data_IF_774902754265
#
_entry.id   IF_774902754265
#
_cell.length_a   1.000
_cell.length_b   1.000
_cell.length_c   1.000
_cell.angle_alpha   90.00
_cell.angle_beta   90.00
_cell.angle_gamma   90.00
#
_symmetry.space_group_name_H-M   'P 1'
#
loop_
_entity.id
_entity.type
_entity.pdbx_description
1 polymer ?
2 non-polymer ?
3 non-polymer ?
4 non-polymer ?
5 non-polymer ?
6 water ?
#
# COMPACT_ATOMS: atom_id res chain seq x y z
N UNK A 28 19.16 2.15 22.36
CA UNK A 28 20.06 1.14 21.83
C UNK A 28 19.51 -0.26 21.91
N UNK A 29 18.45 -0.53 21.14
CA UNK A 29 17.81 -1.81 21.12
C UNK A 29 16.66 -1.97 22.09
N UNK A 30 16.64 -1.21 23.18
CA UNK A 30 15.57 -1.25 24.17
C UNK A 30 14.64 -0.06 24.00
N UNK A 31 13.33 -0.32 24.09
CA UNK A 31 12.32 0.70 23.90
C UNK A 31 11.42 0.77 25.12
N UNK A 32 11.32 1.95 25.72
CA UNK A 32 10.46 2.19 26.87
C UNK A 32 9.04 2.44 26.34
N UNK A 33 8.19 1.42 26.43
CA UNK A 33 6.87 1.53 25.82
C UNK A 33 6.01 2.59 26.50
N UNK A 34 6.07 2.67 27.83
CA UNK A 34 5.35 3.72 28.54
C UNK A 34 5.82 5.09 28.10
N UNK A 35 7.14 5.28 28.01
CA UNK A 35 7.67 6.54 27.50
C UNK A 35 7.20 6.79 26.07
N UNK A 36 6.93 5.72 25.32
CA UNK A 36 6.39 5.85 23.97
C UNK A 36 4.91 6.16 23.95
N UNK A 37 4.26 6.24 25.11
CA UNK A 37 2.86 6.61 25.20
C UNK A 37 1.88 5.48 25.37
N UNK A 38 2.35 4.25 25.55
CA UNK A 38 1.49 3.07 25.60
C UNK A 38 1.38 2.59 27.04
N UNK A 39 0.16 2.57 27.57
CA UNK A 39 -0.12 2.02 28.90
C UNK A 39 -0.68 0.61 28.84
N UNK A 40 -1.14 0.16 27.67
CA UNK A 40 -1.67 -1.19 27.49
C UNK A 40 -1.20 -1.71 26.13
N UNK A 41 0.12 -1.87 25.96
CA UNK A 41 0.65 -2.17 24.62
C UNK A 41 0.40 -3.61 24.20
N UNK A 42 0.04 -3.76 22.92
CA UNK A 42 -0.05 -5.06 22.27
C UNK A 42 1.00 -5.09 21.17
N UNK A 43 1.80 -6.16 21.13
CA UNK A 43 2.85 -6.30 20.13
C UNK A 43 2.31 -7.06 18.92
N UNK A 44 2.58 -6.54 17.73
CA UNK A 44 2.22 -7.19 16.48
C UNK A 44 3.45 -7.26 15.60
N UNK A 45 3.51 -8.30 14.78
CA UNK A 45 4.65 -8.55 13.90
C UNK A 45 4.19 -8.56 12.45
N UNK A 46 4.95 -7.89 11.59
CA UNK A 46 4.65 -7.85 10.17
C UNK A 46 5.79 -8.37 9.32
N UNK A 47 5.47 -8.84 8.13
CA UNK A 47 6.48 -9.42 7.25
C UNK A 47 6.00 -9.32 5.80
N UNK A 48 6.93 -9.06 4.90
CA UNK A 48 6.63 -8.99 3.47
C UNK A 48 7.95 -8.92 2.72
N UNK A 49 7.86 -9.06 1.39
CA UNK A 49 9.02 -9.03 0.54
C UNK A 49 8.82 -8.11 -0.65
N UNK A 50 9.84 -8.05 -1.50
CA UNK A 50 9.82 -7.21 -2.69
C UNK A 50 9.62 -8.09 -3.92
N UNK A 51 10.65 -8.84 -4.30
CA UNK A 51 10.52 -9.78 -5.39
C UNK A 51 11.12 -9.30 -6.70
N UNK A 52 10.30 -9.28 -7.75
CA UNK A 52 10.81 -8.96 -9.08
C UNK A 52 11.31 -7.52 -9.20
N UNK A 53 10.87 -6.62 -8.33
CA UNK A 53 11.30 -5.23 -8.43
C UNK A 53 12.81 -5.12 -8.23
N UNK A 54 13.42 -6.08 -7.53
CA UNK A 54 14.88 -6.08 -7.39
C UNK A 54 15.54 -6.35 -8.74
N UNK A 55 14.99 -7.30 -9.53
CA UNK A 55 15.50 -7.52 -10.87
C UNK A 55 15.41 -6.26 -11.72
N UNK A 56 14.36 -5.46 -11.51
CA UNK A 56 14.25 -4.19 -12.23
C UNK A 56 15.34 -3.24 -11.78
N UNK A 57 15.62 -3.19 -10.47
CA UNK A 57 16.69 -2.33 -9.97
C UNK A 57 18.05 -2.78 -10.50
N UNK A 58 18.25 -4.09 -10.63
CA UNK A 58 19.50 -4.59 -11.20
C UNK A 58 19.67 -4.12 -12.64
N UNK A 59 18.69 -4.43 -13.50
CA UNK A 59 18.78 -4.08 -14.90
C UNK A 59 18.84 -2.58 -15.12
N UNK A 60 18.45 -1.79 -14.13
CA UNK A 60 18.47 -0.33 -14.25
C UNK A 60 19.72 0.31 -13.69
N UNK A 61 20.29 -0.26 -12.63
CA UNK A 61 21.52 0.22 -12.03
C UNK A 61 21.36 0.88 -10.69
N UNK A 62 20.15 1.32 -10.34
CA UNK A 62 19.89 2.02 -9.09
C UNK A 62 19.05 1.13 -8.18
N UNK A 63 19.57 0.86 -6.98
CA UNK A 63 18.93 -0.06 -6.05
C UNK A 63 18.48 0.59 -4.75
N UNK A 64 18.61 1.90 -4.60
CA UNK A 64 18.27 2.53 -3.33
C UNK A 64 16.78 2.42 -3.04
N UNK A 65 15.94 2.35 -4.07
CA UNK A 65 14.50 2.35 -3.83
C UNK A 65 14.02 1.00 -3.29
N UNK A 66 14.62 -0.09 -3.74
CA UNK A 66 14.16 -1.40 -3.29
C UNK A 66 14.40 -1.58 -1.80
N UNK A 67 15.40 -0.89 -1.25
CA UNK A 67 15.58 -0.89 0.19
C UNK A 67 14.44 -0.19 0.90
N UNK A 68 13.96 0.92 0.32
CA UNK A 68 12.80 1.61 0.87
C UNK A 68 11.57 0.72 0.76
N UNK A 69 11.43 0.02 -0.37
CA UNK A 69 10.28 -0.86 -0.56
C UNK A 69 10.20 -1.92 0.53
N UNK A 70 11.35 -2.55 0.83
CA UNK A 70 11.35 -3.63 1.81
C UNK A 70 10.87 -3.14 3.18
N UNK A 71 11.19 -1.91 3.53
CA UNK A 71 10.73 -1.34 4.79
C UNK A 71 9.26 -0.95 4.69
N UNK A 72 8.91 -0.20 3.64
CA UNK A 72 7.53 0.25 3.46
C UNK A 72 6.55 -0.91 3.51
N UNK A 73 6.85 -1.98 2.76
CA UNK A 73 5.95 -3.14 2.74
C UNK A 73 5.79 -3.72 4.15
N UNK A 74 6.89 -3.88 4.87
CA UNK A 74 6.82 -4.48 6.19
C UNK A 74 6.04 -3.61 7.17
N UNK A 75 6.32 -2.30 7.18
CA UNK A 75 5.68 -1.43 8.15
C UNK A 75 4.22 -1.17 7.77
N UNK A 76 3.92 -1.15 6.46
CA UNK A 76 2.53 -0.97 6.04
C UNK A 76 1.67 -2.14 6.49
N UNK A 77 2.25 -3.34 6.60
CA UNK A 77 1.50 -4.47 7.13
C UNK A 77 1.28 -4.35 8.63
N UNK A 78 2.04 -3.50 9.32
CA UNK A 78 1.80 -3.25 10.74
C UNK A 78 0.73 -2.20 10.95
N UNK A 79 0.71 -1.17 10.11
CA UNK A 79 -0.20 -0.05 10.33
C UNK A 79 -1.65 -0.48 10.11
N UNK A 80 -1.89 -1.49 9.27
CA UNK A 80 -3.26 -1.94 9.06
C UNK A 80 -3.86 -2.46 10.35
N UNK A 81 -3.01 -2.95 11.26
CA UNK A 81 -3.45 -3.35 12.59
C UNK A 81 -3.45 -2.19 13.57
N UNK A 82 -3.02 -1.01 13.15
CA UNK A 82 -2.96 0.15 14.02
C UNK A 82 -1.69 0.28 14.81
N UNK A 83 -0.61 -0.41 14.42
CA UNK A 83 0.59 -0.50 15.22
C UNK A 83 1.68 0.42 14.68
N UNK A 84 2.37 1.09 15.58
CA UNK A 84 3.54 1.88 15.25
C UNK A 84 4.76 0.96 15.14
N UNK A 85 5.51 1.02 14.04
CA UNK A 85 6.67 0.13 13.91
C UNK A 85 7.79 0.53 14.86
N UNK A 86 8.46 -0.49 15.40
CA UNK A 86 9.57 -0.28 16.34
C UNK A 86 10.88 -0.81 15.79
N UNK A 87 10.98 -2.11 15.51
CA UNK A 87 12.16 -2.72 14.94
C UNK A 87 11.91 -3.08 13.48
N UNK A 88 13.01 -3.16 12.73
CA UNK A 88 12.98 -3.69 11.38
C UNK A 88 14.23 -4.53 11.14
N UNK A 89 14.06 -5.67 10.48
CA UNK A 89 15.17 -6.56 10.19
C UNK A 89 14.95 -7.23 8.85
N UNK A 90 16.04 -7.55 8.18
CA UNK A 90 15.99 -8.22 6.88
C UNK A 90 16.78 -9.52 6.91
N UNK A 99 28.56 -8.04 -2.17
CA UNK A 99 28.18 -7.28 -3.35
C UNK A 99 27.94 -5.81 -3.01
N UNK A 100 28.42 -4.91 -3.86
CA UNK A 100 28.05 -3.49 -3.70
C UNK A 100 26.58 -3.24 -3.93
N UNK A 101 25.88 -4.15 -4.61
CA UNK A 101 24.43 -4.08 -4.70
C UNK A 101 23.82 -4.08 -3.30
N UNK A 102 24.32 -4.95 -2.43
CA UNK A 102 23.82 -4.98 -1.06
C UNK A 102 24.08 -3.68 -0.33
N UNK A 103 25.15 -2.97 -0.70
CA UNK A 103 25.44 -1.69 -0.07
C UNK A 103 24.39 -0.65 -0.43
N UNK A 104 23.99 -0.61 -1.70
CA UNK A 104 23.01 0.38 -2.14
C UNK A 104 21.65 0.14 -1.50
N UNK A 105 21.27 -1.13 -1.34
CA UNK A 105 19.98 -1.44 -0.76
C UNK A 105 19.95 -1.09 0.72
N UNK A 106 21.03 -1.41 1.44
CA UNK A 106 21.07 -1.11 2.87
C UNK A 106 20.91 0.38 3.12
N UNK A 107 21.39 1.22 2.21
CA UNK A 107 21.16 2.66 2.34
C UNK A 107 19.69 2.99 2.17
N UNK A 108 19.00 2.29 1.26
CA UNK A 108 17.57 2.49 1.11
C UNK A 108 16.79 2.05 2.33
N UNK A 109 17.13 0.88 2.88
CA UNK A 109 16.50 0.42 4.11
C UNK A 109 16.64 1.49 5.18
N UNK A 110 17.83 2.09 5.31
CA UNK A 110 18.02 3.17 6.27
C UNK A 110 17.06 4.31 5.99
N UNK A 111 16.98 4.76 4.73
CA UNK A 111 16.04 5.82 4.38
C UNK A 111 14.61 5.42 4.68
N UNK A 112 14.28 4.13 4.54
CA UNK A 112 12.93 3.70 4.81
C UNK A 112 12.58 3.70 6.29
N UNK A 113 13.55 3.33 7.13
CA UNK A 113 13.31 3.35 8.57
C UNK A 113 13.14 4.77 9.08
N UNK A 114 13.95 5.71 8.59
CA UNK A 114 13.79 7.10 8.99
C UNK A 114 12.43 7.64 8.60
N UNK A 115 11.89 7.21 7.46
CA UNK A 115 10.57 7.65 7.04
C UNK A 115 9.47 6.98 7.84
N UNK A 116 9.68 5.73 8.26
CA UNK A 116 8.68 5.03 9.08
C UNK A 116 8.84 5.34 10.56
N UNK A 117 10.05 5.66 11.01
CA UNK A 117 10.28 5.97 12.40
C UNK A 117 10.61 4.79 13.27
N UNK A 118 11.22 3.75 12.71
CA UNK A 118 11.59 2.55 13.44
C UNK A 118 13.10 2.41 13.46
N UNK A 119 13.57 1.54 14.35
CA UNK A 119 15.00 1.31 14.53
C UNK A 119 15.46 0.16 13.66
N UNK A 120 16.57 0.37 12.94
CA UNK A 120 17.12 -0.65 12.07
C UNK A 120 17.88 -1.69 12.88
N UNK A 121 17.73 -2.95 12.50
CA UNK A 121 18.41 -4.04 13.18
C UNK A 121 19.51 -4.59 12.28
N UNK A 138 15.15 -12.03 -4.63
CA UNK A 138 13.96 -12.02 -3.77
C UNK A 138 14.36 -11.69 -2.33
N UNK A 139 13.82 -10.58 -1.82
CA UNK A 139 14.13 -10.11 -0.48
C UNK A 139 12.91 -10.25 0.43
N UNK A 140 13.16 -10.18 1.73
CA UNK A 140 12.12 -10.31 2.73
C UNK A 140 12.49 -9.49 3.96
N UNK A 141 11.48 -8.88 4.58
CA UNK A 141 11.70 -8.07 5.74
C UNK A 141 10.76 -8.46 6.87
N UNK A 142 11.14 -8.06 8.08
CA UNK A 142 10.37 -8.36 9.28
C UNK A 142 10.40 -7.14 10.19
N UNK A 143 9.23 -6.68 10.60
CA UNK A 143 9.09 -5.51 11.46
C UNK A 143 8.23 -5.86 12.66
N UNK A 144 8.53 -5.22 13.79
CA UNK A 144 7.78 -5.38 15.03
C UNK A 144 7.22 -4.02 15.41
N UNK A 145 5.94 -3.98 15.76
CA UNK A 145 5.28 -2.75 16.15
C UNK A 145 4.45 -2.95 17.41
N UNK A 146 3.83 -1.86 17.85
CA UNK A 146 3.03 -1.85 19.07
C UNK A 146 1.79 -1.01 18.83
N UNK A 147 0.67 -1.43 19.43
CA UNK A 147 -0.60 -0.73 19.33
C UNK A 147 -1.32 -0.83 20.68
N UNK A 148 -2.00 0.25 21.06
CA UNK A 148 -2.83 0.20 22.26
C UNK A 148 -3.96 -0.80 22.08
N UNK A 149 -4.27 -1.53 23.16
CA UNK A 149 -5.32 -2.53 23.10
C UNK A 149 -6.62 -1.94 22.55
N UNK A 150 -6.98 -0.74 22.98
CA UNK A 150 -8.23 -0.11 22.58
C UNK A 150 -8.19 0.43 21.16
N UNK A 151 -7.01 0.50 20.54
CA UNK A 151 -6.87 1.06 19.20
C UNK A 151 -6.56 0.00 18.15
N UNK A 152 -6.44 -1.27 18.54
CA UNK A 152 -6.02 -2.30 17.61
C UNK A 152 -7.08 -2.49 16.53
N UNK A 153 -6.63 -2.72 15.31
CA UNK A 153 -7.50 -2.89 14.15
C UNK A 153 -7.27 -4.25 13.52
N UNK A 154 -8.26 -4.78 12.78
CA UNK A 154 -9.59 -4.18 12.55
C UNK A 154 -10.53 -4.35 13.74
N UNK A 155 -11.53 -3.50 13.82
CA UNK A 155 -12.54 -3.61 14.87
C UNK A 155 -13.62 -4.58 14.44
N UNK A 156 -14.35 -5.15 15.40
CA UNK A 156 -15.49 -6.04 15.07
C UNK A 156 -16.81 -5.31 14.83
N UNK A 157 -16.81 -3.98 14.80
CA UNK A 157 -18.02 -3.20 14.60
C UNK A 157 -18.29 -2.90 13.12
N UNK A 158 -17.58 -3.55 12.21
CA UNK A 158 -17.77 -3.30 10.78
C UNK A 158 -19.12 -3.86 10.36
N UNK A 159 -19.88 -3.06 9.61
CA UNK A 159 -21.21 -3.46 9.19
C UNK A 159 -21.51 -2.86 7.81
N UNK A 160 -22.58 -3.37 7.20
CA UNK A 160 -23.01 -2.84 5.91
C UNK A 160 -23.38 -1.37 6.04
N UNK A 161 -22.95 -0.57 5.06
CA UNK A 161 -23.16 0.85 5.07
C UNK A 161 -21.92 1.65 5.44
N UNK A 162 -20.92 1.01 6.04
CA UNK A 162 -19.66 1.69 6.29
C UNK A 162 -18.98 2.04 4.97
N UNK A 163 -18.13 3.06 5.01
CA UNK A 163 -17.57 3.66 3.82
C UNK A 163 -16.12 3.22 3.66
N UNK A 164 -15.71 2.96 2.42
CA UNK A 164 -14.33 2.66 2.08
C UNK A 164 -13.66 3.93 1.57
N UNK A 165 -12.48 4.23 2.11
CA UNK A 165 -11.63 5.31 1.63
C UNK A 165 -10.41 4.70 0.95
N UNK A 166 -9.81 5.48 0.06
CA UNK A 166 -8.65 5.04 -0.71
C UNK A 166 -7.52 6.04 -0.55
N UNK A 167 -6.31 5.52 -0.39
CA UNK A 167 -5.09 6.32 -0.37
C UNK A 167 -4.32 6.05 -1.66
N UNK A 168 -3.87 7.12 -2.30
CA UNK A 168 -3.17 6.97 -3.58
C UNK A 168 -1.83 6.26 -3.37
N UNK A 169 -1.46 5.46 -4.36
CA UNK A 169 -0.15 4.82 -4.39
C UNK A 169 0.83 5.70 -5.18
N UNK A 170 2.12 5.46 -4.95
CA UNK A 170 3.16 6.15 -5.71
C UNK A 170 3.38 5.54 -7.09
N UNK A 171 2.82 4.36 -7.34
CA UNK A 171 3.05 3.63 -8.56
C UNK A 171 2.76 2.16 -8.35
N UNK A 172 3.53 1.29 -9.00
CA UNK A 172 3.33 -0.15 -8.80
C UNK A 172 3.76 -0.65 -7.44
N UNK A 173 4.42 0.18 -6.63
CA UNK A 173 5.00 -0.24 -5.36
C UNK A 173 5.92 -1.44 -5.58
N UNK A 174 5.52 -2.63 -5.13
CA UNK A 174 6.40 -3.78 -5.16
C UNK A 174 5.75 -5.04 -5.75
N UNK A 175 4.67 -4.88 -6.50
CA UNK A 175 3.93 -6.03 -7.02
C UNK A 175 3.58 -5.81 -8.48
N UNK A 176 3.58 -6.92 -9.23
CA UNK A 176 3.15 -6.89 -10.61
C UNK A 176 4.22 -6.57 -11.62
N UNK A 177 5.50 -6.71 -11.26
CA UNK A 177 6.57 -6.30 -12.17
C UNK A 177 6.85 -7.34 -13.25
N UNK A 178 6.55 -8.61 -13.00
CA UNK A 178 6.75 -9.62 -14.03
C UNK A 178 5.93 -9.28 -15.28
N UNK A 179 4.65 -8.93 -15.09
CA UNK A 179 3.81 -8.56 -16.23
C UNK A 179 4.21 -7.20 -16.79
N UNK A 180 4.55 -6.25 -15.92
CA UNK A 180 4.91 -4.91 -16.39
C UNK A 180 6.13 -4.97 -17.29
N UNK A 181 7.14 -5.74 -16.91
CA UNK A 181 8.34 -5.87 -17.74
C UNK A 181 7.98 -6.38 -19.14
N UNK A 182 7.08 -7.37 -19.21
CA UNK A 182 6.66 -7.89 -20.50
C UNK A 182 5.99 -6.81 -21.33
N UNK A 183 5.11 -6.02 -20.72
CA UNK A 183 4.39 -4.99 -21.47
C UNK A 183 5.35 -3.91 -21.96
N UNK A 184 6.32 -3.53 -21.14
CA UNK A 184 7.28 -2.52 -21.55
C UNK A 184 8.13 -3.01 -22.71
N UNK A 185 8.58 -4.27 -22.65
CA UNK A 185 9.46 -4.80 -23.68
C UNK A 185 8.74 -4.91 -25.02
N UNK A 186 7.53 -5.48 -25.02
CA UNK A 186 6.79 -5.65 -26.26
C UNK A 186 6.39 -4.31 -26.86
N UNK A 187 6.37 -3.24 -26.07
CA UNK A 187 6.14 -1.90 -26.58
C UNK A 187 7.40 -1.26 -27.14
N UNK A 188 8.49 -2.02 -27.26
CA UNK A 188 9.74 -1.53 -27.84
C UNK A 188 10.33 -0.40 -27.00
N UNK A 189 10.23 -0.54 -25.68
CA UNK A 189 10.79 0.42 -24.74
C UNK A 189 11.84 -0.27 -23.87
N UNK A 190 12.75 0.55 -23.33
CA UNK A 190 13.78 0.08 -22.42
C UNK A 190 13.75 0.93 -21.15
N UNK A 191 14.36 0.39 -20.09
CA UNK A 191 14.25 1.03 -18.78
C UNK A 191 14.72 2.48 -18.79
N UNK A 192 15.73 2.79 -19.60
CA UNK A 192 16.27 4.15 -19.64
C UNK A 192 15.66 5.00 -20.74
N UNK A 193 14.58 4.54 -21.36
CA UNK A 193 13.82 5.37 -22.27
C UNK A 193 12.94 6.34 -21.50
N UNK A 194 12.60 7.46 -22.15
CA UNK A 194 11.68 8.41 -21.55
C UNK A 194 10.30 7.76 -21.43
N UNK A 195 9.71 7.85 -20.25
CA UNK A 195 8.40 7.25 -20.02
C UNK A 195 7.36 7.89 -20.93
N UNK A 196 6.67 7.12 -21.78
CA UNK A 196 5.67 7.74 -22.67
C UNK A 196 4.50 8.37 -21.92
N UNK A 197 4.28 7.99 -20.66
CA UNK A 197 3.20 8.57 -19.88
C UNK A 197 3.65 9.73 -19.00
N UNK A 198 4.94 9.83 -18.71
CA UNK A 198 5.49 10.94 -17.93
C UNK A 198 6.81 11.36 -18.58
N UNK A 199 6.75 12.41 -19.40
CA UNK A 199 7.91 12.83 -20.17
C UNK A 199 9.06 13.32 -19.28
N UNK A 200 8.79 13.61 -18.01
CA UNK A 200 9.80 14.16 -17.11
C UNK A 200 10.66 13.11 -16.44
N UNK A 201 10.45 11.83 -16.76
CA UNK A 201 11.20 10.76 -16.11
C UNK A 201 11.34 9.59 -17.07
N UNK A 202 12.22 8.66 -16.70
CA UNK A 202 12.46 7.47 -17.50
C UNK A 202 11.56 6.32 -17.03
N UNK A 203 11.43 5.32 -17.90
CA UNK A 203 10.61 4.16 -17.56
C UNK A 203 11.12 3.49 -16.29
N UNK A 204 12.44 3.31 -16.19
CA UNK A 204 12.99 2.64 -15.03
C UNK A 204 12.69 3.37 -13.74
N UNK A 205 12.93 4.68 -13.72
CA UNK A 205 12.69 5.46 -12.50
C UNK A 205 11.22 5.40 -12.10
N UNK A 206 10.32 5.57 -13.06
CA UNK A 206 8.90 5.52 -12.76
C UNK A 206 8.51 4.17 -12.16
N UNK A 207 9.08 3.09 -12.68
CA UNK A 207 8.75 1.76 -12.16
C UNK A 207 9.43 1.49 -10.82
N UNK A 208 10.59 2.09 -10.57
CA UNK A 208 11.31 1.88 -9.33
C UNK A 208 10.88 2.83 -8.22
N UNK A 209 9.88 3.67 -8.46
CA UNK A 209 9.39 4.58 -7.42
C UNK A 209 9.12 3.78 -6.14
N UNK A 210 9.65 4.20 -5.00
CA UNK A 210 9.51 3.39 -3.79
C UNK A 210 8.08 3.35 -3.28
N UNK A 211 7.74 2.22 -2.67
CA UNK A 211 6.43 2.09 -2.04
C UNK A 211 6.25 3.15 -0.97
N UNK A 212 5.06 3.76 -0.94
CA UNK A 212 4.79 4.78 0.06
C UNK A 212 4.77 4.18 1.46
N UNK A 213 5.20 4.99 2.42
CA UNK A 213 5.13 4.63 3.84
C UNK A 213 3.93 5.34 4.43
N UNK A 214 2.96 4.56 4.91
CA UNK A 214 1.70 5.09 5.40
C UNK A 214 1.64 5.19 6.93
N UNK A 215 2.81 5.21 7.59
CA UNK A 215 2.83 5.23 9.06
C UNK A 215 2.40 6.60 9.57
N UNK A 216 3.14 7.65 9.17
CA UNK A 216 2.86 8.98 9.71
C UNK A 216 1.44 9.44 9.48
N UNK A 217 0.87 9.37 8.27
CA UNK A 217 -0.47 9.94 8.06
C UNK A 217 -1.60 9.14 8.68
N UNK A 218 -1.36 7.89 9.09
CA UNK A 218 -2.42 7.06 9.66
C UNK A 218 -2.43 7.05 11.18
N UNK A 219 -1.27 7.14 11.82
CA UNK A 219 -1.23 7.07 13.28
C UNK A 219 -2.15 8.09 13.95
N UNK A 220 -2.22 9.34 13.53
CA UNK A 220 -3.15 10.28 14.19
C UNK A 220 -4.59 9.78 14.21
N UNK A 221 -5.07 9.23 13.09
CA UNK A 221 -6.43 8.72 13.05
C UNK A 221 -6.59 7.41 13.80
N UNK A 222 -5.51 6.62 13.88
CA UNK A 222 -5.55 5.41 14.69
C UNK A 222 -5.74 5.76 16.16
N UNK A 223 -5.02 6.76 16.64
CA UNK A 223 -5.12 7.16 18.04
C UNK A 223 -6.49 7.75 18.34
N UNK A 224 -7.14 8.37 17.35
CA UNK A 224 -8.44 8.98 17.53
C UNK A 224 -9.60 8.03 17.25
N UNK A 225 -9.32 6.79 16.87
CA UNK A 225 -10.38 5.83 16.61
C UNK A 225 -11.21 6.14 15.38
N UNK A 226 -10.65 6.82 14.40
CA UNK A 226 -11.41 7.20 13.21
C UNK A 226 -11.58 6.04 12.24
N UNK A 227 -10.73 5.02 12.32
CA UNK A 227 -10.73 3.93 11.35
C UNK A 227 -11.20 2.64 12.00
N UNK A 228 -11.80 1.77 11.19
CA UNK A 228 -12.27 0.47 11.63
C UNK A 228 -11.46 -0.68 11.06
N UNK A 229 -10.74 -0.47 9.98
CA UNK A 229 -9.94 -1.51 9.37
C UNK A 229 -9.24 -0.97 8.14
N UNK A 230 -8.19 -1.69 7.74
CA UNK A 230 -7.41 -1.30 6.58
C UNK A 230 -6.95 -2.54 5.82
N UNK A 231 -6.58 -2.33 4.57
CA UNK A 231 -5.97 -3.37 3.75
C UNK A 231 -4.85 -2.74 2.94
N UNK A 232 -3.61 -3.18 3.19
CA UNK A 232 -2.49 -2.78 2.36
C UNK A 232 -2.61 -3.48 1.01
N UNK A 233 -2.72 -2.69 -0.06
CA UNK A 233 -2.92 -3.25 -1.40
C UNK A 233 -1.56 -3.66 -1.95
N UNK A 234 -1.31 -4.97 -2.00
CA UNK A 234 -0.06 -5.51 -2.54
C UNK A 234 -0.39 -6.34 -3.78
N UNK A 235 0.03 -7.60 -3.80
CA UNK A 235 -0.25 -8.45 -4.93
C UNK A 235 -1.69 -8.91 -4.94
N UNK A 236 -2.21 -9.11 -6.14
CA UNK A 236 -3.59 -9.52 -6.32
C UNK A 236 -4.60 -8.40 -6.35
N UNK A 237 -4.17 -7.14 -6.32
CA UNK A 237 -5.06 -6.02 -6.44
C UNK A 237 -6.16 -6.01 -5.39
N UNK A 238 -7.21 -5.24 -5.69
CA UNK A 238 -8.33 -5.12 -4.76
C UNK A 238 -8.93 -6.49 -4.45
N UNK A 239 -9.11 -7.32 -5.47
CA UNK A 239 -9.87 -8.56 -5.30
C UNK A 239 -9.28 -9.42 -4.20
N UNK A 240 -7.95 -9.53 -4.14
CA UNK A 240 -7.32 -10.44 -3.21
C UNK A 240 -7.05 -9.81 -1.84
N UNK A 241 -6.87 -8.49 -1.79
CA UNK A 241 -6.43 -7.85 -0.55
C UNK A 241 -7.59 -7.39 0.33
N UNK A 242 -8.59 -6.72 -0.25
CA UNK A 242 -9.68 -6.16 0.56
C UNK A 242 -10.40 -7.24 1.36
N UNK A 243 -10.68 -8.42 0.82
CA UNK A 243 -11.40 -9.42 1.62
C UNK A 243 -10.70 -9.83 2.89
N UNK A 244 -9.39 -9.58 3.01
CA UNK A 244 -8.66 -9.98 4.20
C UNK A 244 -9.09 -9.20 5.44
N UNK A 245 -9.79 -8.08 5.26
CA UNK A 245 -10.21 -7.29 6.42
C UNK A 245 -11.28 -8.05 7.21
N UNK A 246 -12.02 -8.94 6.56
CA UNK A 246 -13.14 -9.63 7.20
C UNK A 246 -12.76 -11.07 7.55
N UNK A 247 -13.64 -11.70 8.32
CA UNK A 247 -13.44 -13.10 8.70
C UNK A 247 -13.59 -14.00 7.48
N UNK A 248 -13.05 -15.21 7.61
CA UNK A 248 -13.12 -16.16 6.51
C UNK A 248 -14.56 -16.55 6.18
N UNK A 249 -15.44 -16.55 7.19
CA UNK A 249 -16.85 -16.87 7.00
C UNK A 249 -17.74 -15.64 7.15
N UNK A 250 -17.19 -14.45 6.93
CA UNK A 250 -17.97 -13.23 7.09
C UNK A 250 -18.97 -13.08 5.95
N UNK A 251 -20.16 -12.61 6.30
CA UNK A 251 -21.19 -12.33 5.31
C UNK A 251 -21.00 -10.96 4.64
N UNK A 252 -19.98 -10.22 5.03
CA UNK A 252 -19.77 -8.87 4.52
C UNK A 252 -18.68 -8.84 3.46
N UNK A 253 -18.85 -7.93 2.51
CA UNK A 253 -17.84 -7.63 1.51
C UNK A 253 -17.84 -6.15 1.20
N UNK A 254 -17.46 -5.78 -0.03
CA UNK A 254 -17.37 -4.38 -0.39
C UNK A 254 -17.87 -4.18 -1.82
N UNK A 255 -18.33 -2.97 -2.10
CA UNK A 255 -18.67 -2.52 -3.44
C UNK A 255 -17.73 -1.38 -3.79
N UNK A 256 -16.91 -1.57 -4.82
CA UNK A 256 -15.88 -0.61 -5.18
C UNK A 256 -16.31 0.16 -6.42
N UNK A 257 -16.28 1.49 -6.33
CA UNK A 257 -16.71 2.37 -7.41
C UNK A 257 -15.47 2.81 -8.18
N UNK A 258 -15.23 2.16 -9.32
CA UNK A 258 -14.06 2.46 -10.14
C UNK A 258 -14.19 3.75 -10.93
N UNK A 259 -15.34 4.43 -10.87
CA UNK A 259 -15.50 5.73 -11.49
C UNK A 259 -15.27 6.88 -10.51
N UNK A 260 -14.96 6.58 -9.25
CA UNK A 260 -14.76 7.62 -8.25
C UNK A 260 -13.46 8.38 -8.43
N UNK A 261 -12.55 7.90 -9.28
CA UNK A 261 -11.29 8.59 -9.50
C UNK A 261 -10.79 8.26 -10.90
N UNK A 262 -9.88 9.10 -11.39
CA UNK A 262 -9.25 8.88 -12.69
C UNK A 262 -8.01 8.02 -12.51
N UNK A 263 -7.86 7.02 -13.37
CA UNK A 263 -6.70 6.15 -13.29
C UNK A 263 -5.43 6.97 -13.53
N UNK A 264 -4.40 6.85 -12.69
CA UNK A 264 -3.14 7.52 -12.99
C UNK A 264 -2.59 7.12 -14.36
N UNK A 265 -1.75 8.00 -14.91
CA UNK A 265 -1.31 7.83 -16.29
C UNK A 265 -0.57 6.51 -16.51
N UNK A 266 0.25 6.12 -15.54
CA UNK A 266 1.06 4.91 -15.72
C UNK A 266 0.16 3.69 -15.91
N UNK A 267 -0.96 3.64 -15.18
CA UNK A 267 -1.86 2.51 -15.30
C UNK A 267 -2.69 2.58 -16.57
N UNK A 268 -3.12 3.79 -16.97
CA UNK A 268 -3.80 3.93 -18.25
C UNK A 268 -2.90 3.45 -19.39
N UNK A 269 -1.61 3.79 -19.34
CA UNK A 269 -0.70 3.37 -20.38
C UNK A 269 -0.50 1.86 -20.36
N UNK A 270 -0.19 1.31 -19.18
CA UNK A 270 -0.01 -0.14 -19.07
C UNK A 270 -1.27 -0.89 -19.48
N UNK A 271 -2.44 -0.33 -19.17
CA UNK A 271 -3.69 -0.98 -19.53
C UNK A 271 -3.85 -1.08 -21.05
N UNK A 272 -3.45 -0.03 -21.77
CA UNK A 272 -3.57 -0.03 -23.22
C UNK A 272 -2.41 -0.77 -23.88
N UNK A 273 -1.18 -0.47 -23.47
CA UNK A 273 -0.01 -1.08 -24.08
C UNK A 273 -0.04 -2.60 -23.94
N UNK A 274 -0.55 -3.09 -22.81
CA UNK A 274 -0.61 -4.51 -22.53
C UNK A 274 -1.95 -5.16 -22.80
N UNK A 275 -2.90 -4.44 -23.39
CA UNK A 275 -4.23 -4.97 -23.69
C UNK A 275 -4.78 -5.73 -22.48
N UNK A 276 -4.72 -5.08 -21.32
CA UNK A 276 -5.16 -5.65 -20.06
C UNK A 276 -6.58 -5.18 -19.79
N UNK A 277 -7.51 -6.12 -19.67
CA UNK A 277 -8.90 -5.78 -19.43
C UNK A 277 -9.08 -5.35 -17.97
N UNK A 278 -10.10 -4.52 -17.75
CA UNK A 278 -10.29 -3.90 -16.44
C UNK A 278 -10.39 -4.95 -15.33
N UNK A 279 -11.14 -6.02 -15.55
CA UNK A 279 -11.27 -7.05 -14.53
C UNK A 279 -9.93 -7.70 -14.22
N UNK A 280 -8.98 -7.65 -15.16
CA UNK A 280 -7.63 -8.16 -14.90
C UNK A 280 -6.79 -7.15 -14.14
N UNK A 281 -6.95 -5.86 -14.47
CA UNK A 281 -6.20 -4.82 -13.76
C UNK A 281 -6.46 -4.90 -12.26
N UNK A 282 -7.72 -4.94 -11.86
CA UNK A 282 -8.08 -4.89 -10.45
C UNK A 282 -7.70 -6.16 -9.70
N UNK A 283 -7.21 -7.17 -10.43
CA UNK A 283 -6.76 -8.43 -9.83
C UNK A 283 -5.25 -8.61 -9.91
N UNK A 284 -4.52 -7.59 -10.36
CA UNK A 284 -3.08 -7.72 -10.57
C UNK A 284 -2.32 -6.55 -9.97
N UNK A 285 -2.77 -5.33 -10.26
CA UNK A 285 -2.09 -4.11 -9.83
C UNK A 285 -2.92 -3.38 -8.79
N UNK A 286 -2.26 -2.44 -8.09
CA UNK A 286 -2.96 -1.62 -7.11
C UNK A 286 -3.78 -0.51 -7.76
N UNK A 287 -3.59 -0.25 -9.05
CA UNK A 287 -4.43 0.66 -9.82
C UNK A 287 -4.46 2.05 -9.21
N UNK A 288 -3.36 2.47 -8.59
CA UNK A 288 -3.26 3.79 -8.01
C UNK A 288 -3.71 3.91 -6.57
N UNK A 289 -4.14 2.82 -5.95
CA UNK A 289 -4.62 2.83 -4.58
C UNK A 289 -3.68 1.96 -3.75
N UNK A 290 -2.98 2.57 -2.81
CA UNK A 290 -2.03 1.84 -1.99
C UNK A 290 -2.61 1.30 -0.70
N UNK A 291 -3.74 1.86 -0.27
CA UNK A 291 -4.34 1.46 1.00
C UNK A 291 -5.85 1.67 0.93
N UNK A 292 -6.60 0.69 1.40
CA UNK A 292 -8.05 0.77 1.55
C UNK A 292 -8.37 0.81 3.04
N UNK A 293 -9.24 1.74 3.43
CA UNK A 293 -9.59 1.96 4.83
C UNK A 293 -11.10 1.99 4.97
N UNK A 294 -11.62 1.23 5.93
CA UNK A 294 -13.05 1.19 6.22
C UNK A 294 -13.33 2.10 7.41
N UNK A 295 -14.36 2.93 7.30
CA UNK A 295 -14.75 3.87 8.34
C UNK A 295 -16.27 3.96 8.36
N UNK A 296 -16.81 4.26 9.54
CA UNK A 296 -18.24 4.47 9.67
C UNK A 296 -18.65 5.75 8.93
N UNK A 297 -19.90 5.76 8.44
CA UNK A 297 -20.38 6.90 7.67
C UNK A 297 -20.22 8.20 8.45
N UNK A 298 -20.60 8.20 9.73
CA UNK A 298 -20.55 9.42 10.53
C UNK A 298 -19.13 9.91 10.78
N UNK A 299 -18.11 9.10 10.48
CA UNK A 299 -16.73 9.51 10.64
C UNK A 299 -16.00 9.72 9.33
N UNK A 300 -16.68 9.60 8.20
CA UNK A 300 -16.00 9.69 6.91
C UNK A 300 -15.37 11.06 6.71
N UNK A 301 -16.07 12.12 7.08
CA UNK A 301 -15.53 13.47 6.90
C UNK A 301 -14.28 13.67 7.75
N UNK A 302 -14.33 13.25 9.01
CA UNK A 302 -13.17 13.42 9.90
C UNK A 302 -11.98 12.62 9.40
N UNK A 303 -12.20 11.37 8.99
CA UNK A 303 -11.10 10.55 8.49
C UNK A 303 -10.45 11.20 7.28
N UNK A 304 -11.26 11.61 6.29
CA UNK A 304 -10.71 12.26 5.10
C UNK A 304 -9.94 13.52 5.48
N UNK A 305 -10.48 14.32 6.38
CA UNK A 305 -9.79 15.54 6.81
C UNK A 305 -8.44 15.21 7.46
N UNK A 306 -8.41 14.14 8.27
CA UNK A 306 -7.16 13.77 8.94
C UNK A 306 -6.13 13.28 7.93
N UNK A 307 -6.54 12.47 6.95
CA UNK A 307 -5.61 11.95 5.97
C UNK A 307 -4.99 13.07 5.14
N UNK A 308 -5.83 13.99 4.67
CA UNK A 308 -5.32 15.11 3.86
C UNK A 308 -4.47 16.04 4.72
N UNK A 309 -4.85 16.24 5.99
CA UNK A 309 -4.06 17.07 6.88
C UNK A 309 -2.62 16.56 6.97
N UNK A 310 -2.43 15.24 6.89
CA UNK A 310 -1.11 14.64 6.95
C UNK A 310 -0.54 14.36 5.55
N UNK A 311 -1.12 14.95 4.51
CA UNK A 311 -0.52 14.93 3.19
C UNK A 311 -0.83 13.72 2.35
N UNK A 312 -1.88 12.96 2.66
CA UNK A 312 -2.30 11.81 1.88
C UNK A 312 -3.57 12.17 1.13
N UNK A 313 -3.51 12.15 -0.20
CA UNK A 313 -4.70 12.30 -1.01
C UNK A 313 -5.62 11.11 -0.79
N UNK A 314 -6.84 11.39 -0.32
CA UNK A 314 -7.80 10.34 0.00
C UNK A 314 -9.15 10.69 -0.61
N UNK A 315 -9.94 9.66 -0.89
CA UNK A 315 -11.28 9.85 -1.44
C UNK A 315 -12.13 8.64 -1.09
N UNK A 316 -13.44 8.80 -1.22
CA UNK A 316 -14.39 7.72 -1.00
C UNK A 316 -14.44 6.86 -2.27
N UNK A 317 -14.17 5.56 -2.12
CA UNK A 317 -14.07 4.65 -3.25
C UNK A 317 -15.11 3.55 -3.22
N UNK A 318 -15.80 3.33 -2.12
CA UNK A 318 -16.79 2.28 -2.07
C UNK A 318 -17.50 2.25 -0.73
N UNK A 319 -18.17 1.13 -0.48
CA UNK A 319 -18.91 0.95 0.76
C UNK A 319 -18.99 -0.54 1.08
N UNK A 320 -19.24 -0.84 2.35
CA UNK A 320 -19.42 -2.21 2.81
C UNK A 320 -20.86 -2.62 2.55
N UNK A 321 -21.05 -3.89 2.16
CA UNK A 321 -22.38 -4.42 1.94
C UNK A 321 -22.41 -5.88 2.35
N UNK A 322 -23.62 -6.43 2.42
CA UNK A 322 -23.83 -7.81 2.87
C UNK A 322 -23.69 -8.77 1.69
N UNK A 323 -22.48 -8.82 1.14
CA UNK A 323 -22.17 -9.75 0.05
C UNK A 323 -20.67 -10.03 0.07
N UNK A 324 -20.31 -11.30 0.26
CA UNK A 324 -18.91 -11.67 0.39
C UNK A 324 -18.16 -11.39 -0.91
N UNK A 325 -16.95 -10.84 -0.77
CA UNK A 325 -16.07 -10.59 -1.90
C UNK A 325 -15.99 -9.12 -2.23
N UNK A 326 -15.40 -8.85 -3.40
CA UNK A 326 -15.26 -7.49 -3.93
C UNK A 326 -16.11 -7.39 -5.19
N UNK A 327 -17.02 -6.42 -5.20
CA UNK A 327 -17.92 -6.18 -6.33
C UNK A 327 -17.59 -4.83 -6.95
N UNK A 328 -17.41 -4.81 -8.26
CA UNK A 328 -16.90 -3.64 -8.96
C UNK A 328 -18.01 -2.93 -9.71
N UNK A 329 -17.98 -1.60 -9.66
CA UNK A 329 -18.90 -0.74 -10.39
C UNK A 329 -18.11 0.03 -11.42
N UNK A 330 -18.61 0.07 -12.66
CA UNK A 330 -17.97 0.85 -13.70
C UNK A 330 -16.76 0.19 -14.34
N UNK A 331 -16.72 -1.14 -14.39
CA UNK A 331 -15.60 -1.82 -15.01
C UNK A 331 -15.43 -1.41 -16.47
N UNK A 332 -16.52 -1.04 -17.14
CA UNK A 332 -16.44 -0.63 -18.54
C UNK A 332 -15.94 0.80 -18.69
N UNK A 333 -15.94 1.59 -17.62
CA UNK A 333 -15.43 2.95 -17.66
C UNK A 333 -14.03 3.08 -17.06
N UNK A 334 -13.51 2.02 -16.44
CA UNK A 334 -12.23 2.10 -15.75
C UNK A 334 -11.11 2.30 -16.76
N UNK A 335 -10.34 3.36 -16.58
CA UNK A 335 -9.22 3.67 -17.45
C UNK A 335 -9.44 4.84 -18.39
N UNK A 336 -10.56 5.55 -18.28
CA UNK A 336 -10.85 6.68 -19.16
C UNK A 336 -10.69 8.00 -18.41
X LIG B 1 11.73 5.74 -27.22
X LIG B 1 12.55 5.95 -28.38
X LIG B 1 11.09 7.06 -26.81
X LIG B 1 10.14 6.83 -25.77
X LIG B 1 12.35 5.36 -26.40
X LIG B 1 10.96 5.00 -27.44
X LIG B 1 12.98 5.11 -28.62
X LIG B 1 10.60 7.52 -27.68
X LIG B 1 11.86 7.76 -26.46
X LIG B 1 9.71 7.67 -25.53
X LIG C 1 -19.82 5.65 -3.74
X LIG C 1 -19.58 5.02 -2.48
X LIG C 1 -18.69 6.62 -4.05
X LIG C 1 -19.08 7.48 -5.14
X LIG C 1 -20.77 6.19 -3.71
X LIG C 1 -19.89 4.89 -4.53
X LIG C 1 -20.30 4.40 -2.28
X LIG C 1 -17.78 6.08 -4.32
X LIG C 1 -18.48 7.24 -3.17
X LIG C 1 -18.36 8.10 -5.34
X LIG D 1 15.48 10.68 -18.90
X LIG D 1 16.55 10.04 -18.75
X LIG D 1 14.38 10.10 -18.70
X LIG D 1 15.51 12.15 -19.33
X LIG D 1 14.40 12.94 -18.64
X LIG D 1 14.91 13.49 -17.32
X LIG D 1 15.70 14.47 -17.31
X LIG D 1 14.54 12.98 -16.23
X LIG D 1 15.40 12.20 -20.29
X LIG D 1 16.37 12.53 -19.08
X LIG D 1 13.64 12.35 -18.47
X LIG D 1 14.12 13.67 -19.22
X LIG E 1 -22.32 -13.81 -7.30
X LIG E 1 -22.44 -12.31 -7.33
X LIG E 1 -23.67 -14.42 -7.02
X LIG E 1 -21.34 -14.21 -6.24
X LIG E 1 -21.83 -14.29 -8.65
X LIG F 1 5.68 -9.68 -8.96
X LIG F 1 6.45 -8.38 -8.82
X LIG F 1 5.32 -9.89 -10.41
X LIG F 1 6.54 -10.82 -8.48
X LIG F 1 4.42 -9.61 -8.13
X LIG G 1 -14.16 11.20 -11.83
X LIG G 1 -12.93 10.79 -12.49
X LIG G 1 -13.19 9.91 -13.69
X LIG G 1 -12.43 9.91 -14.67
X LIG G 1 -14.16 9.15 -13.73
X LIG G 1 -14.07 11.34 -10.98
X LIG G 1 -14.89 11.18 -12.45
X LIG G 1 -14.06 12.10 -11.49
X LIG G 1 -12.38 10.31 -11.86
X LIG G 1 -12.45 11.59 -12.80
X LIG H 1 -1.01 6.01 21.82
X LIG H 1 -2.15 6.55 22.50
X LIG H 1 -0.01 7.12 21.55
X LIG H 1 1.11 6.59 20.83
X LIG H 1 -1.33 5.56 20.88
X LIG H 1 -0.56 5.23 22.44
X LIG H 1 -2.78 5.84 22.71
X LIG H 1 0.34 7.55 22.50
X LIG H 1 -0.47 7.91 20.97
X LIG H 1 1.75 7.29 20.66
#
# INVERSE_FOLDING_TARGET
MHHHHHHSSGVDLGTENLYFQSNAMGFGGAFDLAKAGYKDPILVSGTDGVGTKLRVALDHGKHNTVGIDLVAMSVNDLIVQGAEPLYFLDYYACSKLDVPVAADVITGIAEGCLQAGCALIGGETAEMPGMYHGDDYDLAGFAVGVVERAQILPTPDIASGDVLLALSSSGPHSNGFSLIRKIVSLSNLSLHDTAPWDKNTSVGDALLTPTKVYIKPLLPGIKSGLYKGMSHITGGGFTENIPRIFSSASNLGVKLDLTSYSLPAIWKWLMRAGNVEAKEMVRTFNCGVGMIIIVAKDKADAALSSLKENGEEAWVIGEVQEKKGVEYVGLDKFGL
EDO C1 O1 C2 O2 H11 H12 HO1 H21 H22 HO2
EDO C1 O1 C2 O2 H11 H12 HO1 H21 H22 HO2
SIN C1 O1 O2 C2 C3 C4 O3 O4 H21 H22 H31 H32
PO4 P O1 O2 O3 O4
PO4 P O1 O2 O3 O4
GLY N CA C O OXT H1 H2 H3 HA2 HA3
EDO C1 O1 C2 O2 H11 H12 HO1 H21 H22 HO2
#
